data_IF_119135502820
#
_entry.id   IF_119135502820
#
_cell.length_a   1.000
_cell.length_b   1.000
_cell.length_c   1.000
_cell.angle_alpha   90.00
_cell.angle_beta   90.00
_cell.angle_gamma   90.00
#
_symmetry.space_group_name_H-M   'P 1'
#
loop_
_entity.id
_entity.type
_entity.pdbx_description
1 polymer ?
#
# COMPACT_ATOMS: atom_id res chain seq x y z
N UNK A 1 38.14 9.50 2.02
CA UNK A 1 38.30 8.97 0.40
C UNK A 1 38.66 7.51 0.47
N UNK A 2 37.60 6.65 0.29
CA UNK A 2 38.10 5.03 0.21
C UNK A 2 38.00 4.66 -1.42
N UNK A 3 39.03 5.89 -1.78
CA UNK A 3 39.31 5.97 -2.77
C UNK A 3 39.33 4.68 -4.51
N UNK A 4 39.17 3.27 -3.66
CA UNK A 4 39.43 2.40 -4.52
C UNK A 4 38.49 1.04 -4.93
N UNK A 5 37.82 1.38 -4.21
CA UNK A 5 36.49 -0.02 -3.92
C UNK A 5 35.63 -0.44 -5.08
N UNK A 6 36.03 -0.98 -5.71
CA UNK A 6 35.10 -1.99 -6.93
C UNK A 6 34.00 -2.77 -6.51
N UNK A 7 32.80 -2.35 -6.40
CA UNK A 7 31.83 -3.16 -5.83
C UNK A 7 31.12 -3.86 -7.47
N UNK A 8 31.07 -5.46 -7.08
CA UNK A 8 30.44 -5.93 -8.02
C UNK A 8 29.12 -6.82 -7.60
N UNK A 9 28.20 -6.39 -7.76
CA UNK A 9 26.51 -6.43 -7.10
C UNK A 9 26.32 -8.15 -7.33
N UNK A 10 26.47 -8.63 -6.17
CA UNK A 10 26.11 -10.12 -5.98
C UNK A 10 24.82 -10.88 -6.31
N UNK A 11 23.62 -9.43 -6.23
CA UNK A 11 22.59 -9.51 -6.30
C UNK A 11 21.70 -8.89 -7.44
N UNK A 12 21.37 -9.28 -8.71
CA UNK A 12 20.93 -8.00 -9.96
C UNK A 12 19.17 -8.48 -10.28
N UNK A 13 18.77 -8.84 -9.61
CA UNK A 13 17.22 -9.56 -9.69
C UNK A 13 16.73 -7.91 -9.00
N UNK A 14 15.50 -7.38 -9.85
CA UNK A 14 15.17 -6.49 -9.30
C UNK A 14 13.43 -6.96 -8.11
N UNK A 15 13.96 -6.18 -6.94
CA UNK A 15 13.00 -6.27 -6.10
C UNK A 15 11.64 -5.83 -6.81
N UNK A 16 10.17 -6.09 -6.54
CA UNK A 16 9.09 -5.68 -6.90
C UNK A 16 9.06 -4.74 -5.91
N UNK A 17 8.31 -3.53 -5.76
CA UNK A 17 8.00 -3.00 -4.79
C UNK A 17 7.16 -3.39 -3.98
N UNK A 18 6.63 -3.15 -2.91
CA UNK A 18 5.22 -3.61 -2.55
C UNK A 18 4.13 -2.64 -2.63
N UNK A 19 4.46 -1.42 -2.99
CA UNK A 19 3.37 -0.46 -3.93
C UNK A 19 3.61 -0.01 -4.74
N UNK A 20 3.30 0.61 -5.99
CA UNK A 20 3.57 1.44 -6.84
C UNK A 20 2.82 2.53 -7.33
N UNK A 21 3.07 3.89 -7.19
CA UNK A 21 2.11 4.91 -7.49
C UNK A 21 1.58 4.79 -9.02
N UNK A 22 0.35 4.12 -9.56
CA UNK A 22 -0.06 4.66 -11.00
C UNK A 22 -0.90 6.21 -11.12
N UNK A 23 -0.50 5.91 -12.53
CA UNK A 23 -1.42 7.09 -13.63
C UNK A 23 -2.50 6.55 -13.59
N UNK A 24 -3.68 7.31 -12.89
CA UNK A 24 -4.83 7.10 -12.73
C UNK A 24 -5.77 8.05 -12.70
N UNK A 25 -7.25 8.18 -13.64
CA UNK A 25 -7.85 9.47 -14.18
C UNK A 25 -8.16 9.82 -12.71
N UNK A 26 -8.40 8.97 -11.83
CA UNK A 26 -8.92 9.42 -10.22
C UNK A 26 -7.48 9.47 -9.34
N UNK A 27 -8.04 10.68 -8.84
CA UNK A 27 -6.44 11.56 -7.99
C UNK A 27 -5.93 10.84 -7.45
N UNK A 28 -5.90 9.39 -7.17
CA UNK A 28 -4.47 8.86 -6.78
C UNK A 28 -4.78 7.34 -6.69
N UNK A 29 -3.58 6.58 -7.08
CA UNK A 29 -4.06 4.82 -7.24
C UNK A 29 -2.86 4.45 -7.20
N UNK A 30 -2.74 3.41 -6.53
CA UNK A 30 -1.66 2.42 -7.14
C UNK A 30 -1.35 0.79 -6.87
N UNK A 31 -0.37 0.48 -7.72
CA UNK A 31 -0.32 -1.11 -7.37
C UNK A 31 0.43 -1.28 -6.44
N UNK A 32 -0.74 -2.26 -5.58
CA UNK A 32 0.05 -2.97 -4.00
C UNK A 32 -0.15 -4.42 -4.30
N UNK A 33 1.11 -4.92 -3.68
CA UNK A 33 1.72 -6.09 -3.97
C UNK A 33 1.81 -7.19 -2.98
N UNK A 34 1.68 -8.21 -2.77
CA UNK A 34 1.79 -8.99 -1.52
C UNK A 34 1.37 -10.65 -1.94
N UNK A 35 1.93 -11.61 -1.15
CA UNK A 35 1.97 -13.06 -0.83
C UNK A 35 0.99 -13.23 -0.49
N UNK A 36 0.11 -12.26 0.57
CA UNK A 36 -1.51 -12.98 1.00
C UNK A 36 -1.96 -11.82 1.30
N UNK A 37 -3.62 -11.96 1.72
CA UNK A 37 -4.04 -10.39 1.92
C UNK A 37 -3.96 -9.66 3.36
N UNK A 38 -3.11 -10.15 4.09
CA UNK A 38 -2.58 -9.57 4.93
C UNK A 38 -1.55 -8.86 4.85
N UNK A 39 -0.45 -9.14 3.88
CA UNK A 39 0.40 -8.14 3.28
C UNK A 39 0.08 -7.08 2.17
N UNK A 40 -1.07 -7.51 1.38
CA UNK A 40 -2.18 -6.73 0.81
C UNK A 40 -2.49 -5.23 1.48
N UNK A 41 -2.95 -5.61 2.80
CA UNK A 41 -3.43 -5.16 3.76
C UNK A 41 -2.00 -4.18 4.59
N UNK A 42 -0.82 -4.19 5.42
CA UNK A 42 0.41 -3.91 5.48
C UNK A 42 0.63 -2.46 4.26
N UNK A 43 0.83 -3.72 3.40
CA UNK A 43 1.51 -2.64 1.94
C UNK A 43 0.47 -1.41 1.43
N UNK A 44 -0.83 -1.54 1.25
CA UNK A 44 -1.76 -0.45 1.29
C UNK A 44 -1.53 0.60 2.95
N UNK A 45 -1.56 0.12 3.50
CA UNK A 45 -1.38 1.34 4.76
C UNK A 45 -0.23 1.98 4.73
N UNK A 46 1.06 1.65 4.54
CA UNK A 46 2.10 2.10 4.23
C UNK A 46 1.63 2.86 2.56
N UNK A 47 1.79 2.43 1.64
CA UNK A 47 1.07 3.35 0.52
C UNK A 47 0.58 4.38 0.91
N UNK A 48 -0.65 4.43 2.13
CA UNK A 48 -1.49 5.66 2.45
C UNK A 48 -0.43 6.60 3.28
N UNK A 49 -0.04 6.37 4.34
CA UNK A 49 1.25 6.77 4.84
C UNK A 49 2.59 7.32 4.33
N UNK A 50 2.79 6.74 3.03
CA UNK A 50 4.10 7.45 2.36
C UNK A 50 3.47 8.88 1.91
N UNK A 51 1.97 9.03 1.40
CA UNK A 51 1.69 10.18 1.14
C UNK A 51 1.39 11.12 2.44
N UNK A 52 0.66 10.35 3.18
CA UNK A 52 0.54 11.35 4.61
C UNK A 52 1.24 10.96 5.79
N UNK A 53 2.17 10.68 6.07
CA UNK A 53 2.81 10.30 7.28
C UNK A 53 2.27 10.15 8.80
N UNK A 54 1.48 10.95 9.01
CA UNK A 54 0.47 10.68 10.40
C UNK A 54 -0.35 9.82 10.71
N UNK A 55 -0.57 8.89 9.36
CA UNK A 55 -1.19 7.60 9.51
C UNK A 55 -0.35 6.86 9.88
N UNK A 56 0.83 6.90 10.28
CA UNK A 56 1.45 5.46 10.70
C UNK A 56 1.25 5.24 11.82
N UNK A 57 0.47 6.23 13.23
CA UNK A 57 0.40 6.69 14.56
C UNK A 57 -0.86 5.71 14.41
N UNK A 58 -1.75 5.01 13.54
CA UNK A 58 -2.76 4.75 13.68
C UNK A 58 -2.91 3.72 13.37
N UNK A 59 -2.00 2.83 12.15
CA UNK A 59 -1.45 1.51 11.26
C UNK A 59 -1.81 0.55 12.95
N UNK A 60 -2.45 -0.37 12.79
CA UNK A 60 -2.30 -1.87 13.49
C UNK A 60 -2.39 -3.03 12.91
N UNK A 61 -1.29 -4.01 12.82
CA UNK A 61 -0.80 -4.90 12.50
C UNK A 61 -1.70 -6.66 13.15
N UNK A 62 -2.79 -5.53 13.91
CA UNK A 62 -3.18 -7.35 14.61
C UNK A 62 -5.23 -7.55 13.97
N UNK A 63 -5.41 -6.95 12.90
CA UNK A 63 -6.13 -7.25 12.08
C UNK A 63 -6.37 -7.99 11.27
N UNK A 64 -7.17 -9.19 11.51
CA UNK A 64 -7.14 -10.49 10.01
C UNK A 64 -8.12 -9.79 9.22
N UNK A 65 -7.99 -10.33 8.33
CA UNK A 65 -8.83 -9.52 6.68
C UNK A 65 -8.76 -11.38 6.11
N UNK A 66 -9.56 -11.39 5.90
CA UNK A 66 -10.28 -12.56 5.23
C UNK A 66 -10.42 -12.29 3.66
N UNK A 67 -10.87 -10.97 3.16
CA UNK A 67 -11.43 -10.79 1.77
C UNK A 67 -10.92 -9.43 1.33
N UNK A 68 -11.05 -8.62 0.44
CA UNK A 68 -10.80 -7.81 0.09
C UNK A 68 -11.44 -6.73 0.25
N UNK A 69 -12.54 -6.49 0.58
CA UNK A 69 -13.59 -5.42 1.14
C UNK A 69 -12.95 -5.29 2.63
N UNK A 70 -13.38 -6.29 3.22
CA UNK A 70 -12.20 -6.16 4.28
C UNK A 70 -10.65 -5.21 4.79
N UNK A 71 -10.03 -5.74 3.55
CA UNK A 71 -9.30 -4.82 3.28
C UNK A 71 -9.50 -3.21 3.27
N UNK A 72 -10.37 -2.87 3.21
CA UNK A 72 -11.06 -1.42 2.22
C UNK A 72 -11.47 -0.81 3.52
N UNK A 73 -12.88 -1.89 4.39
CA UNK A 73 -13.37 -1.06 5.41
C UNK A 73 -12.05 -0.98 6.50
N UNK A 74 -10.82 -1.80 6.42
CA UNK A 74 -9.58 -1.64 7.18
C UNK A 74 -9.19 0.00 6.90
N UNK A 75 -8.97 0.42 5.67
CA UNK A 75 -7.93 1.21 5.42
C UNK A 75 -9.32 2.30 5.28
N UNK A 76 -10.29 2.05 5.47
CA UNK A 76 -11.53 3.57 5.50
C UNK A 76 -11.42 4.17 6.73
N UNK A 77 -11.78 2.72 8.11
CA UNK A 77 -11.42 2.98 9.61
C UNK A 77 -10.34 4.06 9.80
N UNK A 78 -9.26 3.42 9.47
CA UNK A 78 -8.49 4.29 9.51
C UNK A 78 -7.89 5.02 8.98
N UNK A 79 -8.56 6.10 7.86
CA UNK A 79 -8.87 7.55 7.17
C UNK A 79 -9.77 8.26 8.35
N UNK A 80 -11.11 7.51 8.58
CA UNK A 80 -11.81 8.29 9.08
C UNK A 80 -11.57 8.56 10.71
N UNK A 81 -10.61 7.57 11.98
CA UNK A 81 -9.89 7.56 12.81
C UNK A 81 -8.84 8.82 12.50
N UNK A 82 -8.02 9.04 11.41
CA UNK A 82 -7.02 9.79 11.38
C UNK A 82 -7.76 11.51 11.41
N UNK A 83 -8.93 10.83 10.40
CA UNK A 83 -9.52 12.73 9.52
C UNK A 83 -9.91 13.31 11.30
N UNK A 84 -10.77 13.05 11.78
CA UNK A 84 -11.29 13.47 13.21
C UNK A 84 -10.27 13.52 14.31
N UNK A 85 -9.11 13.37 14.02
CA UNK A 85 -8.23 13.88 15.30
C UNK A 85 -7.28 14.70 14.39
N UNK A 86 -6.92 14.56 13.49
CA UNK A 86 -5.04 15.62 12.69
C UNK A 86 -6.50 15.93 11.32
N UNK A 87 -7.00 15.80 10.81
CA UNK A 87 -7.75 15.87 9.77
C UNK A 87 -6.73 15.15 8.53
N UNK A 88 -7.46 14.48 7.59
CA UNK A 88 -6.93 13.40 6.65
C UNK A 88 -6.68 13.94 5.37
N UNK A 89 -6.16 14.20 4.23
CA UNK A 89 -5.81 14.59 2.84
C UNK A 89 -7.02 13.12 2.46
N UNK A 90 -7.31 12.35 2.95
CA UNK A 90 -8.05 11.17 1.82
C UNK A 90 -9.27 11.39 2.55
N UNK A 91 -10.19 11.02 1.76
CA UNK A 91 -11.67 11.16 1.63
C UNK A 91 -11.79 9.64 1.94
N UNK A 92 -11.95 8.42 0.79
CA UNK A 92 -11.80 7.37 0.82
C UNK A 92 -11.07 6.37 0.21
N UNK A 93 -10.94 5.18 1.06
CA UNK A 93 -10.04 3.97 -0.31
C UNK A 93 -11.38 3.58 -1.16
N UNK A 94 -11.37 3.51 -2.24
CA UNK A 94 -12.87 3.45 -3.42
C UNK A 94 -12.88 1.43 -3.32
N UNK A 95 -13.79 0.58 -3.19
CA UNK A 95 -14.66 -0.13 -3.30
C UNK A 95 -14.20 -0.81 -4.68
N UNK A 96 -13.13 -0.33 -5.71
CA UNK A 96 -13.28 -1.00 -7.08
C UNK A 96 -11.50 -1.92 -7.25
N UNK A 97 -11.68 -2.27 -8.14
CA UNK A 97 -10.60 -3.53 -8.50
C UNK A 97 -10.97 -4.85 -7.74
N UNK A 98 -10.47 -5.56 -8.46
CA UNK A 98 -10.16 -7.10 -8.57
C UNK A 98 -8.05 -7.21 -7.74
N UNK A 99 -8.72 -8.54 -7.16
CA UNK A 99 -7.49 -8.90 -7.30
C UNK A 99 -6.65 -9.90 -7.44
N UNK A 100 -6.04 -9.75 -8.74
CA UNK A 100 -5.29 -10.36 -9.67
C UNK A 100 -4.27 -11.06 -9.48
N UNK A 101 -3.91 -12.49 -9.55
CA UNK A 101 -2.69 -13.24 -9.54
C UNK A 101 -1.50 -13.02 -10.38
N UNK A 102 -0.24 -12.44 -10.10
CA UNK A 102 0.74 -12.52 -10.83
C UNK A 102 1.11 -13.77 -11.39
N UNK A 103 2.22 -14.03 -12.53
CA UNK A 103 3.21 -14.62 -12.46
C UNK A 103 3.67 -15.61 -12.14
N UNK A 104 4.35 -14.89 -10.52
CA UNK A 104 5.32 -15.55 -9.48
C UNK A 104 4.12 -15.39 -8.67
N UNK A 105 3.17 -16.17 -8.41
CA UNK A 105 2.50 -16.22 -7.50
C UNK A 105 1.93 -15.05 -6.54
N UNK A 106 2.20 -13.78 -6.45
CA UNK A 106 1.90 -12.33 -6.26
C UNK A 106 0.87 -11.95 -6.18
N UNK A 107 -0.23 -11.64 -5.32
CA UNK A 107 -1.12 -10.88 -5.41
C UNK A 107 -1.40 -9.64 -5.61
N UNK A 108 -1.87 -9.22 -6.96
CA UNK A 108 -1.65 -7.50 -7.17
C UNK A 108 -3.05 -6.96 -6.33
N UNK A 109 -3.51 -5.24 -6.12
CA UNK A 109 -4.65 -5.00 -6.18
C UNK A 109 -4.76 -3.44 -6.90
N UNK A 110 -4.94 -2.84 -7.61
CA UNK A 110 -5.58 -1.78 -7.80
C UNK A 110 -5.91 -0.91 -7.09
N UNK A 111 -5.38 -0.11 -6.07
CA UNK A 111 -6.04 0.66 -4.81
C UNK A 111 -6.18 2.04 -5.08
N UNK A 112 -7.28 2.55 -5.27
CA UNK A 112 -7.73 3.98 -5.89
C UNK A 112 -8.23 4.43 -4.77
N UNK A 113 -7.85 6.07 -4.43
CA UNK A 113 -7.52 6.85 -3.20
C UNK A 113 -8.58 8.01 -3.64
N UNK A 114 -9.37 8.72 -2.97
CA UNK A 114 -10.20 9.74 -3.14
C UNK A 114 -10.06 10.85 -2.23
N UNK A 115 -9.02 11.98 -2.57
CA UNK A 115 -8.56 12.79 -1.92
C UNK A 115 -9.12 14.23 -1.95
#
# INVERSE_FOLDING_TARGET
SLGHLKYKPLWTYQLKPPFEEIEHTADVAFHVRGENLQQILIHAQVALAFLFPPLLSYISDTKRVEDLDDIIIELNALITKTDEQLGCPFKAVSFHGDLLEEEDKTLMWEMIIDV
#
